data_IF_656836043468
#
_entry.id   IF_656836043468
#
_cell.length_a   1.000
_cell.length_b   1.000
_cell.length_c   1.000
_cell.angle_alpha   90.00
_cell.angle_beta   90.00
_cell.angle_gamma   90.00
#
_symmetry.space_group_name_H-M   'P 1'
#
loop_
_entity.id
_entity.type
_entity.pdbx_description
1 polymer ?
#
# COMPACT_ATOMS: atom_id res chain seq x y z
N UNK A 1 8.66 -1.41 -2.85
CA UNK A 1 7.55 -1.38 -2.21
C UNK A 1 6.73 -2.77 -2.09
N UNK A 2 6.35 -2.45 -0.66
CA UNK A 2 4.65 -4.06 0.12
C UNK A 2 3.45 -2.64 -0.35
N UNK A 3 2.68 -3.15 -1.05
CA UNK A 3 1.46 -2.15 -0.42
C UNK A 3 1.56 -0.58 -1.02
N UNK A 4 0.95 0.20 -0.24
CA UNK A 4 0.94 1.43 0.15
C UNK A 4 2.84 1.57 0.48
N UNK A 5 3.22 1.12 1.65
CA UNK A 5 4.55 0.69 1.86
C UNK A 5 5.46 1.01 1.51
N UNK A 6 6.12 1.92 -0.19
CA UNK A 6 6.45 1.89 -1.21
C UNK A 6 7.46 3.07 -0.93
N UNK A 7 8.58 3.17 -1.66
CA UNK A 7 9.65 4.27 -1.46
C UNK A 7 10.34 4.21 -2.50
N UNK A 8 10.80 5.72 -2.72
CA UNK A 8 11.32 5.89 -3.99
C UNK A 8 13.13 5.74 -4.04
N UNK A 9 13.22 4.75 -5.00
CA UNK A 9 14.70 4.59 -5.22
C UNK A 9 15.49 5.23 -6.00
N UNK A 10 15.22 5.40 -7.07
CA UNK A 10 16.01 6.62 -7.89
C UNK A 10 15.23 7.45 -8.46
N UNK A 11 15.62 8.42 -9.32
CA UNK A 11 15.11 9.45 -10.15
C UNK A 11 16.07 9.70 -11.34
N UNK A 12 16.08 9.20 -12.76
CA UNK A 12 17.01 9.74 -13.58
C UNK A 12 16.25 10.75 -14.36
N UNK A 13 16.82 11.00 -14.95
CA UNK A 13 16.81 12.09 -16.24
C UNK A 13 17.13 11.13 -17.57
N UNK A 14 15.46 10.80 -18.17
CA UNK A 14 15.54 10.23 -19.34
C UNK A 14 16.36 11.01 -20.83
N UNK A 15 16.60 12.06 -20.78
CA UNK A 15 17.33 12.50 -22.03
C UNK A 15 19.13 12.51 -21.41
N UNK A 16 19.43 12.30 -19.86
CA UNK A 16 20.99 12.89 -20.17
C UNK A 16 21.04 11.66 -19.32
N UNK A 17 20.49 10.35 -18.67
CA UNK A 17 21.01 9.50 -17.82
C UNK A 17 21.22 9.88 -16.16
N UNK A 18 21.36 11.48 -16.18
CA UNK A 18 21.86 11.73 -15.00
C UNK A 18 21.04 11.64 -13.81
N UNK A 19 21.65 11.01 -12.56
CA UNK A 19 21.20 10.53 -11.35
C UNK A 19 20.45 11.85 -10.80
N UNK A 20 19.23 11.79 -10.84
CA UNK A 20 18.54 13.23 -10.03
C UNK A 20 18.39 13.13 -8.18
N UNK A 21 18.32 11.87 -8.14
CA UNK A 21 18.01 11.82 -6.74
C UNK A 21 18.50 12.59 -5.22
N UNK A 22 20.05 12.84 -5.73
CA UNK A 22 20.60 13.61 -4.98
C UNK A 22 20.15 14.96 -4.61
N UNK A 23 19.99 15.67 -5.49
CA UNK A 23 19.13 16.66 -5.74
C UNK A 23 17.94 17.36 -5.35
N UNK A 24 17.29 16.22 -6.03
CA UNK A 24 15.39 15.59 -5.31
C UNK A 24 15.80 15.96 -3.44
N UNK A 25 16.68 15.14 -2.92
CA UNK A 25 16.61 14.99 -1.44
C UNK A 25 17.16 16.17 -1.03
N UNK A 26 18.01 16.99 -1.35
CA UNK A 26 18.13 18.16 -0.54
C UNK A 26 17.76 19.18 -1.04
N UNK A 27 16.43 19.28 -1.89
CA UNK A 27 15.56 20.44 -2.41
C UNK A 27 14.17 20.29 -1.20
N UNK A 28 14.05 18.55 -1.35
CA UNK A 28 13.00 18.22 -0.62
C UNK A 28 13.32 18.31 0.71
N UNK A 29 14.37 18.25 1.43
CA UNK A 29 15.18 18.03 2.61
C UNK A 29 14.84 19.85 3.16
N UNK A 30 15.49 20.95 2.75
CA UNK A 30 15.95 21.94 2.73
C UNK A 30 14.90 23.11 2.19
N UNK A 31 14.78 22.70 0.90
CA UNK A 31 13.66 24.46 0.12
C UNK A 31 12.30 23.98 0.16
N UNK A 32 11.83 22.82 0.31
CA UNK A 32 10.31 22.13 -0.11
C UNK A 32 9.07 22.63 1.05
N UNK A 33 8.49 22.90 1.28
CA UNK A 33 7.16 23.07 2.56
C UNK A 33 7.18 22.25 3.58
N UNK A 34 7.71 22.83 4.64
CA UNK A 34 7.67 21.55 5.72
C UNK A 34 6.62 21.34 6.41
N UNK A 35 5.31 21.66 5.94
CA UNK A 35 3.72 21.41 6.18
C UNK A 35 3.36 20.56 5.74
N UNK A 36 4.09 20.28 4.19
CA UNK A 36 3.98 18.88 3.10
C UNK A 36 4.36 17.77 4.13
N UNK A 37 3.20 16.84 3.89
CA UNK A 37 4.17 15.36 4.71
C UNK A 37 4.72 15.31 4.96
N UNK A 38 4.98 15.82 6.68
CA UNK A 38 5.93 15.92 7.45
C UNK A 38 6.27 14.44 8.06
N UNK A 39 5.54 14.11 8.26
CA UNK A 39 6.34 12.40 8.57
C UNK A 39 7.25 11.89 7.69
N UNK A 40 6.90 11.82 6.16
CA UNK A 40 7.04 11.44 4.87
C UNK A 40 8.82 11.99 4.90
N UNK A 41 8.36 13.80 5.19
CA UNK A 41 9.85 14.00 5.19
C UNK A 41 10.78 13.82 6.62
N UNK A 42 10.27 13.22 7.82
CA UNK A 42 10.97 12.45 8.86
C UNK A 42 11.70 11.24 8.60
N UNK A 43 10.80 10.39 7.55
CA UNK A 43 11.27 8.87 7.48
C UNK A 43 12.04 9.15 6.54
N UNK A 44 12.35 10.32 5.64
CA UNK A 44 12.97 10.62 4.08
C UNK A 44 14.62 10.94 4.86
N UNK A 45 14.33 11.65 6.26
CA UNK A 45 15.60 11.95 6.92
C UNK A 45 16.26 10.57 7.66
N UNK A 46 15.37 9.92 8.36
CA UNK A 46 15.54 9.17 8.89
C UNK A 46 16.34 7.62 8.20
N UNK A 47 14.97 7.20 6.93
CA UNK A 47 15.81 5.93 6.34
C UNK A 47 16.83 6.34 5.10
N UNK A 48 16.93 7.56 4.51
CA UNK A 48 17.59 7.62 3.26
C UNK A 48 16.61 7.56 2.15
N UNK A 49 15.39 7.08 2.27
CA UNK A 49 14.83 6.66 0.83
C UNK A 49 13.29 7.94 1.14
N UNK A 50 13.05 8.27 0.40
CA UNK A 50 11.65 9.14 0.29
C UNK A 50 10.18 7.96 -0.06
N UNK A 51 9.62 7.88 0.85
CA UNK A 51 8.09 7.59 1.01
C UNK A 51 7.62 7.89 -0.38
N UNK A 52 6.90 7.10 -0.75
CA UNK A 52 5.72 7.25 -2.08
C UNK A 52 4.52 7.57 -2.21
N UNK A 53 3.71 6.85 -0.62
CA UNK A 53 2.05 6.77 -0.11
C UNK A 53 1.88 7.70 0.35
N UNK A 54 2.70 8.90 0.72
CA UNK A 54 2.39 10.18 1.60
C UNK A 54 2.03 10.00 3.10
N UNK A 55 1.69 10.31 4.10
CA UNK A 55 2.08 10.32 5.34
C UNK A 55 0.58 9.95 5.85
N UNK A 56 -0.53 9.72 5.28
CA UNK A 56 -1.83 9.18 5.59
C UNK A 56 -1.75 7.72 5.43
N UNK A 57 -1.19 7.11 4.38
CA UNK A 57 -0.92 5.89 4.30
C UNK A 57 0.34 4.70 5.09
N UNK A 58 1.76 6.15 4.68
CA UNK A 58 2.81 5.31 5.52
C UNK A 58 2.58 4.85 7.71
N UNK A 59 1.92 5.90 7.88
CA UNK A 59 1.08 5.71 9.04
C UNK A 59 0.73 4.34 9.53
N UNK A 60 -0.38 3.54 8.62
CA UNK A 60 -0.75 2.76 9.10
C UNK A 60 0.46 1.22 8.94
N UNK A 61 1.94 1.41 8.60
CA UNK A 61 2.59 0.31 8.58
C UNK A 61 3.50 0.77 9.87
N UNK A 62 3.71 1.96 10.98
CA UNK A 62 4.17 2.29 12.01
C UNK A 62 4.06 2.01 13.31
N UNK A 63 4.44 0.98 14.12
CA UNK A 63 3.97 0.78 15.22
C UNK A 63 3.84 2.10 16.23
N UNK A 64 4.89 2.48 15.79
CA UNK A 64 5.41 3.67 16.68
C UNK A 64 4.36 5.07 17.09
N UNK A 65 3.43 5.13 15.60
CA UNK A 65 2.63 5.96 15.22
C UNK A 65 0.93 6.12 16.05
N UNK A 66 0.44 4.29 16.56
CA UNK A 66 -0.08 4.43 17.21
C UNK A 66 -0.79 4.08 18.51
N UNK A 67 -0.12 4.44 18.94
CA UNK A 67 -0.61 4.73 20.70
C UNK A 67 -1.50 5.89 21.10
N UNK A 68 -2.59 5.29 21.54
CA UNK A 68 -3.87 5.96 21.68
C UNK A 68 -3.89 7.00 22.59
N UNK A 69 -2.79 6.94 23.36
CA UNK A 69 -2.80 7.69 25.10
C UNK A 69 -2.03 8.99 24.34
N UNK A 70 -1.05 8.46 23.97
CA UNK A 70 0.55 9.92 23.39
C UNK A 70 -0.15 10.13 21.66
N UNK A 71 -1.23 9.59 21.41
CA UNK A 71 -1.61 10.40 20.12
C UNK A 71 -0.75 10.78 18.57
N UNK A 72 0.76 9.82 18.31
CA UNK A 72 1.75 10.49 18.01
C UNK A 72 1.07 10.55 16.75
N UNK A 73 0.33 10.34 16.06
CA UNK A 73 -0.36 11.12 14.87
C UNK A 73 -0.85 12.45 14.42
N UNK A 74 -1.32 12.88 15.62
CA UNK A 74 -1.52 14.20 15.94
C UNK A 74 -0.34 15.17 15.46
N UNK A 75 0.86 14.94 16.03
CA UNK A 75 1.99 15.67 15.40
C UNK A 75 2.34 15.82 14.08
N UNK A 76 1.63 15.10 13.16
CA UNK A 76 1.66 14.97 12.05
C UNK A 76 0.54 15.72 11.17
N UNK A 77 -0.87 15.94 11.95
CA UNK A 77 -2.06 16.57 11.36
C UNK A 77 -3.42 15.37 10.55
N UNK A 78 -2.65 14.34 11.31
CA UNK A 78 -3.25 13.09 10.88
C UNK A 78 -4.69 13.19 11.62
N UNK A 79 -5.74 12.95 11.19
CA UNK A 79 -6.96 12.45 11.70
C UNK A 79 -7.51 11.12 11.60
N UNK A 80 -7.98 10.64 12.57
CA UNK A 80 -8.77 8.77 12.24
C UNK A 80 -9.51 9.56 11.35
N UNK A 81 -9.83 8.69 10.28
CA UNK A 81 -10.79 8.44 9.37
C UNK A 81 -12.42 8.06 10.08
N UNK A 82 -13.31 8.86 9.65
CA UNK A 82 -14.69 8.97 9.95
C UNK A 82 -15.57 7.59 9.11
N UNK A 83 -15.47 6.66 9.71
CA UNK A 83 -16.43 5.71 9.13
C UNK A 83 -17.80 6.26 8.80
N UNK A 84 -18.76 6.66 9.49
CA UNK A 84 -20.27 7.24 8.91
C UNK A 84 -19.34 8.36 7.91
N UNK A 85 -18.51 9.28 7.85
CA UNK A 85 -18.15 10.08 6.85
C UNK A 85 -17.92 9.58 5.64
N UNK A 86 -17.07 7.76 5.38
CA UNK A 86 -17.03 7.20 4.42
C UNK A 86 -18.17 6.28 3.96
N UNK A 87 -19.10 6.25 4.81
CA UNK A 87 -20.34 5.02 4.21
C UNK A 87 -21.27 6.47 3.31
N UNK A 88 -21.19 7.69 3.81
CA UNK A 88 -22.57 8.53 2.95
C UNK A 88 -21.11 9.21 1.63
N UNK A 89 -20.17 8.93 1.61
CA UNK A 89 -19.01 9.44 0.44
C UNK A 89 -19.64 7.88 -0.70
N UNK A 90 -19.76 6.75 0.00
CA UNK A 90 -19.39 5.65 -1.05
C UNK A 90 -21.15 5.99 -1.40
N UNK A 91 -22.13 5.96 -0.58
CA UNK A 91 -23.24 6.40 -1.28
C UNK A 91 -23.47 7.26 -2.14
N UNK A 92 -22.75 8.42 -1.89
CA UNK A 92 -22.92 9.60 -2.75
C UNK A 92 -22.18 8.94 -4.21
N UNK A 93 -21.17 8.32 -4.26
CA UNK A 93 -20.62 7.86 -5.43
C UNK A 93 -21.48 6.81 -5.99
N UNK A 94 -22.06 5.86 -5.37
CA UNK A 94 -22.56 5.05 -5.90
C UNK A 94 -23.82 5.42 -6.52
N UNK A 95 -25.15 6.54 -6.10
CA UNK A 95 -25.37 7.25 -6.60
C UNK A 95 -25.33 8.33 -7.87
N UNK A 96 -24.07 8.46 -7.71
CA UNK A 96 -23.68 9.13 -8.85
C UNK A 96 -23.67 8.50 -10.31
N UNK A 97 -23.09 7.37 -9.67
CA UNK A 97 -22.51 6.11 -10.57
C UNK A 97 -23.72 5.91 -11.65
N UNK A 98 -25.10 5.64 -10.82
CA UNK A 98 -26.56 5.21 -11.17
C UNK A 98 -26.59 6.14 -12.38
N UNK A 99 -26.76 7.42 -11.69
CA UNK A 99 -27.24 8.38 -12.54
C UNK A 99 -26.28 8.40 -13.86
N UNK A 100 -24.95 8.41 -14.00
CA UNK A 100 -24.50 8.15 -15.24
C UNK A 100 -24.49 7.44 -15.71
N UNK A 101 -25.36 6.07 -15.35
CA UNK A 101 -25.33 4.33 -16.23
C UNK A 101 -26.66 5.24 -16.88
N UNK A 102 -27.29 5.78 -16.10
CA UNK A 102 -28.92 6.17 -16.79
C UNK A 102 -28.96 7.03 -17.93
N UNK A 103 -27.90 7.78 -18.16
CA UNK A 103 -27.94 9.01 -19.10
C UNK A 103 -27.96 10.33 -18.13
N UNK A 104 -28.56 10.48 -17.01
CA UNK A 104 -29.36 11.63 -16.36
C UNK A 104 -27.91 12.80 -15.81
N UNK A 105 -26.66 12.03 -15.94
CA UNK A 105 -25.91 12.83 -15.61
C UNK A 105 -24.18 12.78 -16.72
N UNK A 106 -23.55 13.69 -17.40
CA UNK A 106 -22.16 13.17 -17.99
C UNK A 106 -21.18 12.23 -17.57
N UNK A 107 -20.85 11.61 -18.07
CA UNK A 107 -19.66 10.64 -18.10
C UNK A 107 -18.24 11.44 -18.54
N UNK A 108 -18.32 12.63 -19.14
CA UNK A 108 -17.28 13.37 -19.23
C UNK A 108 -16.12 13.70 -18.18
N UNK A 109 -16.37 13.43 -17.10
CA UNK A 109 -15.64 13.68 -16.29
C UNK A 109 -14.40 12.36 -15.86
N UNK A 110 -15.22 11.10 -15.88
CA UNK A 110 -14.50 9.71 -16.68
C UNK A 110 -13.66 9.88 -17.36
N UNK A 111 -13.53 10.54 -18.70
CA UNK A 111 -12.85 10.64 -19.38
C UNK A 111 -11.35 10.69 -18.88
N UNK A 112 -10.91 11.77 -17.89
CA UNK A 112 -9.96 12.67 -17.48
C UNK A 112 -9.76 11.99 -15.93
N UNK A 113 -10.18 10.47 -15.90
CA UNK A 113 -9.52 10.40 -14.68
C UNK A 113 -8.17 9.40 -15.00
N UNK A 114 -7.28 9.18 -14.56
CA UNK A 114 -6.15 8.64 -14.32
C UNK A 114 -6.21 7.06 -14.35
N UNK A 115 -6.29 6.37 -15.41
CA UNK A 115 -5.99 4.59 -15.06
C UNK A 115 -4.61 4.43 -14.16
N UNK A 116 -5.27 3.71 -13.53
CA UNK A 116 -3.83 2.53 -12.52
C UNK A 116 -3.15 2.29 -13.60
N UNK A 117 -2.59 1.88 -15.17
CA UNK A 117 -1.92 1.43 -16.19
C UNK A 117 -2.58 0.08 -16.37
N UNK A 118 -3.98 -0.30 -15.94
CA UNK A 118 -4.65 -1.77 -16.72
C UNK A 118 -4.13 -1.67 -18.35
N UNK A 119 -4.69 -0.95 -18.64
CA UNK A 119 -5.20 -1.22 -20.18
C UNK A 119 -4.15 -0.77 -20.81
N UNK A 120 -2.81 -0.13 -20.46
CA UNK A 120 -1.60 0.21 -20.99
C UNK A 120 -1.04 -0.97 -20.88
N UNK A 121 -1.08 -1.79 -19.75
CA UNK A 121 -0.25 -2.98 -19.67
C UNK A 121 -0.98 -4.18 -20.83
N UNK A 122 -2.30 -4.58 -20.92
CA UNK A 122 -2.88 -5.41 -22.17
C UNK A 122 -2.65 -4.98 -23.02
N UNK A 123 -2.33 -3.39 -23.33
CA UNK A 123 -2.01 -3.11 -24.78
C UNK A 123 -0.74 -3.34 -25.02
N UNK A 124 0.63 -3.38 -24.07
CA UNK A 124 1.64 -3.82 -23.97
C UNK A 124 2.08 -5.26 -24.68
N UNK A 125 0.70 -6.24 -23.86
CA UNK A 125 1.28 -7.46 -23.92
C UNK A 125 0.61 -7.85 -25.50
N UNK A 126 -0.89 -7.44 -26.17
CA UNK A 126 -0.89 -7.20 -26.99
C UNK A 126 0.26 -7.17 -28.54
N UNK A 127 0.36 -5.75 -27.86
CA UNK A 127 1.37 -5.54 -28.89
C UNK A 127 2.81 -5.79 -29.16
N UNK A 128 2.81 -6.52 -27.77
CA UNK A 128 4.36 -7.02 -27.50
C UNK A 128 5.73 -5.93 -27.87
N UNK A 129 5.23 -5.05 -26.61
CA UNK A 129 5.89 -3.38 -26.69
C UNK A 129 6.96 -3.66 -26.44
N UNK A 130 7.61 -4.51 -25.46
CA UNK A 130 8.77 -4.29 -24.68
C UNK A 130 8.45 -3.09 -23.60
N UNK A 131 7.49 -2.69 -23.29
CA UNK A 131 7.25 -1.56 -22.89
C UNK A 131 7.87 -1.66 -20.53
N UNK A 132 8.61 -0.26 -20.81
CA UNK A 132 8.86 -0.23 -19.31
C UNK A 132 7.65 0.17 -19.06
N UNK A 133 7.21 0.06 -17.49
CA UNK A 133 6.51 0.25 -16.38
C UNK A 133 6.94 0.62 -15.47
N UNK A 134 7.27 1.79 -14.53
CA UNK A 134 8.22 2.21 -13.53
C UNK A 134 7.57 1.51 -12.12
N UNK A 135 6.45 1.35 -12.05
CA UNK A 135 6.09 0.68 -10.87
C UNK A 135 4.95 -0.48 -11.13
N UNK A 136 4.87 -1.67 -10.96
CA UNK A 136 3.77 -3.12 -11.12
C UNK A 136 4.04 -3.86 -9.85
N UNK A 137 2.75 -4.10 -9.49
CA UNK A 137 2.69 -5.30 -8.43
C UNK A 137 2.71 -6.28 -8.98
N UNK A 138 3.91 -7.40 -8.79
CA UNK A 138 4.40 -8.51 -9.33
C UNK A 138 4.83 -9.72 -8.14
N UNK A 139 4.51 -11.17 -7.94
CA UNK A 139 5.48 -11.78 -7.41
C UNK A 139 6.89 -10.99 -7.28
N UNK A 140 7.58 -11.22 -5.95
CA UNK A 140 8.96 -10.73 -6.07
C UNK A 140 9.95 -11.84 -6.71
N UNK A 141 9.83 -12.78 -7.10
CA UNK A 141 10.89 -13.85 -7.54
C UNK A 141 12.19 -13.32 -7.50
N UNK A 142 13.18 -12.35 -6.42
CA UNK A 142 13.79 -12.38 -6.22
C UNK A 142 14.31 -10.79 -6.56
N UNK A 143 12.88 -10.49 -7.13
CA UNK A 143 13.07 -9.00 -8.23
C UNK A 143 13.69 -8.01 -6.62
N UNK A 144 13.49 -8.06 -5.23
CA UNK A 144 13.18 -7.15 -4.68
C UNK A 144 14.57 -7.99 -3.51
N UNK A 145 15.47 -7.96 -3.18
CA UNK A 145 16.37 -8.89 -1.96
C UNK A 145 15.82 -8.61 -0.72
N UNK A 146 15.94 -9.75 -0.20
CA UNK A 146 15.59 -9.60 1.34
C UNK A 146 13.91 -9.80 1.65
N UNK A 147 13.00 -10.10 0.72
CA UNK A 147 12.03 -10.38 0.79
C UNK A 147 11.81 -11.49 0.20
N UNK A 148 10.37 -12.11 0.80
CA UNK A 148 9.91 -13.73 0.19
C UNK A 148 9.85 -13.65 -1.48
N UNK A 149 10.21 -14.71 -2.29
CA UNK A 149 9.74 -15.07 -3.78
C UNK A 149 8.12 -14.78 -3.96
N UNK A 150 7.65 -15.20 -2.78
CA UNK A 150 5.87 -15.05 -3.09
C UNK A 150 5.16 -13.92 -2.52
N UNK A 151 6.31 -13.05 -2.22
CA UNK A 151 5.82 -11.76 -1.45
C UNK A 151 4.98 -10.96 -2.93
N UNK A 152 3.90 -10.38 -2.73
CA UNK A 152 3.83 -9.35 -3.71
C UNK A 152 4.60 -8.29 -3.46
N UNK A 153 5.49 -7.86 -4.61
CA UNK A 153 6.30 -6.23 -4.20
C UNK A 153 5.93 -5.32 -5.85
N UNK A 154 5.91 -4.04 -5.42
CA UNK A 154 5.98 -3.08 -6.25
C UNK A 154 7.33 -2.87 -6.38
N UNK A 155 7.63 -2.79 -8.12
CA UNK A 155 9.09 -3.30 -8.31
C UNK A 155 8.58 -2.47 -10.02
N UNK A 156 9.80 -1.94 -10.92
CA UNK A 156 9.62 -2.31 -12.28
C UNK A 156 9.61 -3.06 -12.97
N UNK A 157 8.84 -3.19 -13.95
CA UNK A 157 8.89 -4.19 -15.12
C UNK A 157 8.63 -3.92 -16.60
N UNK A 158 9.12 -5.22 -17.35
CA UNK A 158 9.20 -4.70 -19.07
C UNK A 158 7.60 -5.48 -19.09
N UNK A 159 7.26 -5.17 -19.83
CA UNK A 159 5.57 -5.59 -20.69
C UNK A 159 5.67 -6.08 -21.87
N UNK A 160 5.85 -7.24 -22.13
CA UNK A 160 5.24 -7.95 -23.81
C UNK A 160 4.66 -9.20 -23.63
N UNK A 161 4.43 -9.49 -24.96
CA UNK A 161 4.01 -10.55 -25.42
C UNK A 161 3.86 -12.25 -24.60
N UNK A 162 5.18 -12.03 -23.75
CA UNK A 162 5.37 -13.11 -22.75
C UNK A 162 4.85 -13.01 -21.04
N UNK A 163 4.29 -11.31 -21.40
CA UNK A 163 3.97 -11.36 -19.90
C UNK A 163 4.86 -10.24 -19.04
N UNK A 164 4.67 -10.25 -17.96
CA UNK A 164 5.57 -9.20 -17.01
C UNK A 164 6.93 -9.60 -16.13
N UNK A 165 7.95 -8.98 -16.21
CA UNK A 165 8.99 -8.95 -16.01
C UNK A 165 9.93 -8.37 -15.25
N UNK A 166 9.68 -8.74 -13.95
CA UNK A 166 10.02 -7.61 -13.04
C UNK A 166 11.70 -7.13 -13.16
N UNK A 167 12.33 -6.28 -13.04
CA UNK A 167 13.44 -5.17 -13.24
C UNK A 167 14.17 -6.08 -11.30
N UNK A 168 15.20 -6.50 -11.95
CA UNK A 168 16.15 -6.57 -10.21
C UNK A 168 16.36 -5.40 -9.95
N UNK A 169 16.21 -5.11 -8.63
CA UNK A 169 16.42 -3.68 -7.79
C UNK A 169 17.54 -4.47 -6.51
N UNK A 170 18.48 -2.96 -6.52
CA UNK A 170 18.94 -3.41 -5.20
C UNK A 170 18.02 -3.06 -4.10
N UNK A 171 18.87 -3.51 -2.61
CA UNK A 171 18.47 -3.90 -1.44
C UNK A 171 17.74 -2.39 -1.03
N UNK A 172 16.62 -2.56 -0.54
CA UNK A 172 16.59 -1.32 0.39
C UNK A 172 16.88 -1.36 1.75
N UNK A 173 17.21 -0.50 2.21
CA UNK A 173 17.83 -0.34 3.84
C UNK A 173 16.88 -1.51 4.66
N UNK A 174 18.05 -1.90 5.32
CA UNK A 174 17.59 -3.10 6.11
C UNK A 174 16.53 -2.80 6.96
N UNK A 175 16.51 -1.74 7.75
CA UNK A 175 14.97 -1.80 8.89
C UNK A 175 13.34 -1.53 7.60
N UNK A 176 13.82 -0.90 6.74
CA UNK A 176 12.89 -1.18 5.65
C UNK A 176 12.18 -2.28 5.58
N UNK A 177 13.72 -2.98 4.94
CA UNK A 177 13.39 -4.06 4.26
C UNK A 177 12.44 -5.54 5.10
N UNK A 178 12.69 -5.00 6.92
CA UNK A 178 12.14 -5.54 7.76
C UNK A 178 11.10 -5.32 8.39
N UNK A 179 10.16 -4.20 7.71
CA UNK A 179 8.98 -3.79 8.01
C UNK A 179 8.11 -4.61 6.65
N UNK A 180 9.02 -4.27 5.55
CA UNK A 180 8.25 -5.05 4.27
C UNK A 180 8.35 -6.63 4.35
N UNK A 181 9.06 -7.27 5.11
CA UNK A 181 9.50 -8.88 5.29
C UNK A 181 7.83 -8.81 6.50
N UNK A 182 7.43 -8.19 7.37
CA UNK A 182 6.64 -8.57 8.38
C UNK A 182 4.76 -7.88 7.88
N UNK A 183 5.04 -6.63 6.69
CA UNK A 183 3.49 -6.87 5.99
C UNK A 183 3.20 -7.96 4.93
N UNK A 184 4.35 -8.55 4.37
CA UNK A 184 4.06 -9.38 3.69
C UNK A 184 3.50 -10.54 4.79
N UNK A 185 4.41 -11.35 5.64
CA UNK A 185 3.97 -12.54 6.33
C UNK A 185 2.62 -12.21 7.18
N UNK A 186 2.15 -10.70 7.98
CA UNK A 186 1.07 -10.77 7.81
C UNK A 186 0.20 -10.86 6.86
N UNK A 187 0.16 -10.44 5.96
CA UNK A 187 -0.84 -10.43 4.78
C UNK A 187 -0.83 -12.18 4.44
N UNK A 188 -0.09 -13.15 4.07
CA UNK A 188 0.45 -14.41 4.35
C UNK A 188 -0.44 -15.03 5.45
N UNK A 189 -0.37 -14.66 6.68
CA UNK A 189 -1.01 -15.51 8.31
C UNK A 189 -2.82 -15.20 7.90
N UNK A 190 -2.91 -13.96 7.07
CA UNK A 190 -4.41 -13.30 7.48
C UNK A 190 -5.18 -14.06 6.28
N UNK A 191 -4.33 -14.45 5.47
CA UNK A 191 -4.77 -15.06 3.88
C UNK A 191 -4.93 -16.86 4.57
N UNK A 192 -3.91 -17.33 5.03
CA UNK A 192 -4.16 -18.84 5.71
C UNK A 192 -5.08 -18.84 6.87
N UNK A 193 -5.19 -17.98 7.79
CA UNK A 193 -6.44 -17.95 8.42
C UNK A 193 -7.51 -18.37 7.90
N UNK A 194 -8.04 -16.83 7.51
CA UNK A 194 -9.15 -16.59 6.37
C UNK A 194 -9.77 -18.16 5.94
N UNK A 195 -8.97 -18.65 4.53
CA UNK A 195 -8.77 -19.95 4.36
C UNK A 195 -9.11 -21.03 5.22
N UNK A 196 -8.56 -21.32 6.61
CA UNK A 196 -8.71 -22.15 7.36
C UNK A 196 -9.51 -22.17 8.11
N UNK A 197 -10.11 -20.95 8.48
CA UNK A 197 -10.89 -20.92 9.43
C UNK A 197 -10.71 -20.82 10.83
N UNK A 198 -9.16 -20.57 11.49
CA UNK A 198 -8.30 -20.92 12.16
C UNK A 198 -8.33 -19.87 13.15
N UNK A 199 -8.87 -19.67 14.00
CA UNK A 199 -9.69 -18.55 15.26
C UNK A 199 -7.84 -17.75 15.96
N UNK A 200 -7.21 -19.17 15.88
CA UNK A 200 -6.09 -18.88 17.10
C UNK A 200 -5.19 -17.91 15.73
N UNK A 201 -4.98 -18.45 15.00
CA UNK A 201 -4.08 -17.72 13.29
C UNK A 201 -4.54 -16.69 13.08
N UNK A 202 -5.74 -16.29 13.05
CA UNK A 202 -6.60 -15.51 13.60
C UNK A 202 -6.08 -13.81 14.27
N UNK A 203 -5.87 -14.50 15.35
CA UNK A 203 -5.48 -14.03 16.30
C UNK A 203 -4.37 -13.01 16.68
N UNK A 204 -3.19 -14.52 16.42
CA UNK A 204 -1.83 -14.43 16.19
C UNK A 204 -1.62 -13.77 14.63
N UNK A 205 -2.52 -13.50 13.47
CA UNK A 205 -2.35 -11.90 12.83
C UNK A 205 -2.66 -10.88 13.46
N UNK A 206 -3.83 -10.17 13.68
CA UNK A 206 -3.73 -9.08 15.13
C UNK A 206 -2.93 -8.95 15.76
N UNK A 207 -1.81 -9.96 16.23
CA UNK A 207 -1.28 -9.19 17.26
C UNK A 207 0.41 -9.29 16.31
N UNK A 208 0.59 -9.73 15.12
CA UNK A 208 1.37 -9.13 14.14
C UNK A 208 1.44 -7.81 13.62
N UNK A 209 0.08 -7.24 13.33
CA UNK A 209 -0.35 -5.66 13.04
C UNK A 209 0.33 -4.72 13.99
N UNK A 210 1.07 -3.86 13.60
CA UNK A 210 1.92 -2.67 14.40
C UNK A 210 0.73 -2.00 14.80
N UNK A 211 -0.46 -2.03 14.47
CA UNK A 211 -1.94 -1.34 14.91
C UNK A 211 -2.46 -1.76 16.03
N UNK A 212 -1.69 -3.01 16.65
CA UNK A 212 -2.94 -3.18 17.42
C UNK A 212 -1.43 -4.05 18.62
N UNK A 213 -1.22 -3.42 19.77
CA UNK A 213 -0.60 -3.34 21.22
C UNK A 213 -1.22 -3.60 22.24
N UNK A 214 -2.33 -4.69 22.34
CA UNK A 214 -3.24 -5.17 23.10
C UNK A 214 -3.50 -6.49 23.32
N UNK A 215 -3.68 -7.42 24.33
CA UNK A 215 -4.21 -8.92 23.69
C UNK A 215 -5.47 -8.64 23.94
N UNK A 216 -5.82 -8.09 24.97
CA UNK A 216 -7.21 -8.37 24.94
C UNK A 216 -8.24 -7.71 24.86
N UNK A 217 -7.40 -6.59 23.71
CA UNK A 217 -7.97 -5.91 22.71
C UNK A 217 -8.34 -6.57 21.27
N UNK A 218 -7.18 -7.43 21.21
CA UNK A 218 -7.42 -8.34 20.11
C UNK A 218 -8.01 -9.03 20.03
N UNK A 219 -8.01 -9.57 20.61
CA UNK A 219 -9.41 -10.87 21.09
C UNK A 219 -10.94 -10.08 21.47
N UNK A 220 -11.15 -8.94 21.70
CA UNK A 220 -12.30 -8.49 21.26
C UNK A 220 -12.42 -8.04 20.00
N UNK A 221 -11.72 -7.12 19.18
CA UNK A 221 -11.55 -7.17 17.94
C UNK A 221 -11.82 -8.30 16.93
N UNK A 222 -11.29 -9.67 17.50
CA UNK A 222 -11.87 -10.44 16.30
C UNK A 222 -12.96 -11.11 16.79
N UNK A 223 -13.42 -11.38 17.99
CA UNK A 223 -14.75 -11.77 18.61
C UNK A 223 -16.14 -10.94 17.55
N UNK A 224 -15.64 -9.46 17.90
CA UNK A 224 -16.59 -8.50 16.96
C UNK A 224 -16.50 -8.83 15.61
N UNK A 225 -15.64 -8.88 14.87
CA UNK A 225 -15.23 -9.02 13.77
C UNK A 225 -16.10 -10.48 13.16
N UNK A 226 -16.03 -11.50 14.05
CA UNK A 226 -16.11 -12.63 13.58
C UNK A 226 -17.84 -13.13 13.43
N UNK A 227 -18.12 -11.90 14.61
CA UNK A 227 -19.99 -12.13 15.05
C UNK A 227 -20.54 -11.03 13.66
N UNK A 228 -19.96 -10.04 13.45
CA UNK A 228 -20.26 -8.74 12.28
C UNK A 228 -20.55 -9.40 10.95
N UNK A 229 -19.47 -10.49 10.85
CA UNK A 229 -19.22 -10.57 9.35
C UNK A 229 -19.19 -12.14 9.35
N UNK A 230 -20.25 -12.92 10.28
CA UNK A 230 -20.74 -14.54 10.03
C UNK A 230 -20.96 -14.56 8.75
N UNK A 231 -21.92 -14.15 8.33
CA UNK A 231 -22.79 -14.45 7.05
C UNK A 231 -21.78 -14.64 5.55
N UNK A 232 -20.46 -14.12 6.12
CA UNK A 232 -19.08 -14.19 4.75
C UNK A 232 -17.77 -14.70 5.63
N UNK A 233 -17.72 -15.56 6.71
CA UNK A 233 -16.70 -16.16 7.69
C UNK A 233 -17.51 -17.12 8.12
N UNK A 234 -18.11 -18.19 7.32
CA UNK A 234 -18.77 -19.64 7.73
C UNK A 234 -17.55 -20.45 8.02
N UNK A 235 -16.46 -20.01 7.58
CA UNK A 235 -15.64 -21.03 7.79
C UNK A 235 -15.40 -21.21 9.47
N UNK A 236 -14.76 -20.18 10.15
CA UNK A 236 -15.10 -20.15 11.58
C UNK A 236 -15.92 -20.48 12.50
N UNK A 237 -16.67 -21.27 11.69
CA UNK A 237 -18.11 -21.68 12.50
C UNK A 237 -18.45 -23.14 11.84
N UNK A 238 -17.57 -23.99 11.41
CA UNK A 238 -17.76 -25.02 10.72
C UNK A 238 -16.65 -25.96 11.73
N UNK A 239 -17.15 -27.09 12.41
CA UNK A 239 -16.28 -28.01 13.17
C UNK A 239 -15.41 -28.88 11.99
#
# INVERSE_FOLDING_TARGET
>A
GINHFAWLYSITDLRTGEDLYPRFREKYLHHFRKDFEPMTRELFEIFGLCPTAGDTHMVEYLAWTHDPITKPWEKYDLKLQSWTGNIERRRNVRARSERMAAGEESIEPLLHVHSEGAVEIIEAIQADANAYMPALNIPNRGCLPGLPDWAIVEVPAIVNRHGIHGVAMPALPRPVTEICRREAELASVVTDAAISGDRTMALQALLLDPMMNDIDRAKAVLDDFLISFREWLTQFYTE
#
